data_IF_732992859568
#
_entry.id   IF_732992859568
#
_cell.length_a   1.000
_cell.length_b   1.000
_cell.length_c   1.000
_cell.angle_alpha   90.00
_cell.angle_beta   90.00
_cell.angle_gamma   90.00
#
_symmetry.space_group_name_H-M   'P 1'
#
loop_
_entity.id
_entity.type
_entity.pdbx_description
1 polymer ?
#
# COMPACT_ATOMS: atom_id res chain seq x y z
N UNK A 1 19.20 18.45 15.14
CA UNK A 1 17.93 18.06 15.31
C UNK A 1 18.88 17.28 16.15
N UNK A 2 18.45 16.59 17.52
CA UNK A 2 18.57 15.84 18.68
C UNK A 2 18.14 14.11 18.22
N UNK A 3 19.02 12.96 17.97
CA UNK A 3 18.94 11.61 17.62
C UNK A 3 18.09 11.47 19.28
N UNK A 4 16.86 11.07 19.43
CA UNK A 4 16.01 10.33 20.35
C UNK A 4 15.96 8.43 19.67
N UNK A 5 16.99 7.93 20.50
CA UNK A 5 17.15 6.31 20.40
C UNK A 5 15.76 5.51 20.71
N UNK A 6 14.80 6.52 21.71
CA UNK A 6 13.80 5.87 22.35
C UNK A 6 12.04 5.64 21.40
N UNK A 7 12.57 7.28 20.87
CA UNK A 7 11.39 7.79 19.87
C UNK A 7 11.34 6.53 18.66
N UNK A 8 12.51 6.60 18.22
CA UNK A 8 13.37 5.87 16.91
C UNK A 8 12.92 4.59 16.69
N UNK A 9 13.03 4.04 18.24
CA UNK A 9 12.21 2.32 18.18
C UNK A 9 10.94 2.19 18.39
N UNK A 10 10.41 3.50 19.28
CA UNK A 10 8.65 3.39 19.26
C UNK A 10 8.20 3.93 17.58
N UNK A 11 8.92 4.33 17.16
CA UNK A 11 8.42 4.85 15.41
C UNK A 11 8.69 3.78 14.53
N UNK A 12 9.61 3.22 14.81
CA UNK A 12 10.02 1.82 14.05
C UNK A 12 8.78 0.60 14.34
N UNK A 13 8.85 0.24 16.26
CA UNK A 13 7.33 -0.53 16.21
C UNK A 13 6.75 -0.27 15.94
N UNK A 14 6.00 1.27 15.71
CA UNK A 14 4.71 1.29 15.41
C UNK A 14 4.42 0.83 13.89
N UNK A 15 5.30 0.63 12.93
CA UNK A 15 5.35 0.89 11.45
C UNK A 15 5.92 -0.96 11.58
N UNK A 16 6.08 -2.00 12.41
CA UNK A 16 6.27 -3.32 12.51
C UNK A 16 4.89 -3.60 12.61
N UNK A 17 3.81 -3.11 13.40
CA UNK A 17 3.14 -3.53 14.09
C UNK A 17 1.88 -3.18 13.23
N UNK A 18 1.99 -2.29 12.49
CA UNK A 18 1.08 -1.83 11.44
C UNK A 18 1.16 -2.52 10.23
N UNK A 19 2.52 -2.84 9.83
CA UNK A 19 2.31 -3.65 8.81
C UNK A 19 2.41 -5.59 8.68
N UNK A 20 2.74 -5.71 10.29
CA UNK A 20 2.52 -7.20 10.27
C UNK A 20 0.84 -7.44 10.49
N UNK A 21 -0.04 -6.18 11.15
CA UNK A 21 -1.57 -6.17 10.72
C UNK A 21 -2.16 -6.09 9.49
N UNK A 22 -1.82 -5.48 8.92
CA UNK A 22 -1.75 -5.69 7.79
C UNK A 22 -1.62 -6.53 6.55
N UNK A 23 -0.69 -7.43 7.07
CA UNK A 23 -0.35 -8.47 6.60
C UNK A 23 -1.54 -9.25 6.62
N UNK A 24 -1.64 -9.67 7.98
CA UNK A 24 -2.64 -10.63 9.21
C UNK A 24 -4.26 -10.57 8.09
N UNK A 25 -4.56 -9.06 7.67
CA UNK A 25 -6.01 -9.15 7.38
C UNK A 25 -6.11 -8.94 5.92
N UNK A 26 -5.52 -7.49 5.73
CA UNK A 26 -5.71 -7.22 4.18
C UNK A 26 -4.61 -7.78 3.38
N UNK A 27 -3.30 -8.13 3.71
CA UNK A 27 -2.84 -8.75 2.76
C UNK A 27 -3.57 -10.87 2.58
N UNK A 28 -4.30 -11.07 3.46
CA UNK A 28 -4.84 -12.67 3.06
C UNK A 28 -6.44 -12.15 3.17
N UNK A 29 -6.64 -10.93 2.67
CA UNK A 29 -8.60 -10.86 2.78
C UNK A 29 -8.82 -12.07 1.76
N UNK A 30 -8.56 -11.99 0.64
CA UNK A 30 -9.25 -12.90 -0.31
C UNK A 30 -9.38 -14.35 0.66
N UNK A 31 -8.19 -15.02 1.51
CA UNK A 31 -7.98 -16.02 1.99
C UNK A 31 -9.14 -16.59 3.29
N UNK A 32 -9.22 -15.36 3.58
CA UNK A 32 -10.25 -15.03 4.87
C UNK A 32 -11.37 -15.00 4.58
N UNK A 33 -11.94 -14.57 3.61
CA UNK A 33 -13.20 -14.36 3.28
C UNK A 33 -13.40 -15.71 2.49
N UNK A 34 -12.87 -16.26 1.41
CA UNK A 34 -12.86 -17.53 0.91
C UNK A 34 -13.73 -18.32 1.64
N UNK A 35 -13.35 -18.27 3.22
CA UNK A 35 -12.98 -19.69 3.81
C UNK A 35 -14.64 -19.14 5.08
N UNK A 36 -15.08 -17.52 4.80
CA UNK A 36 -16.61 -17.25 4.95
C UNK A 36 -17.37 -18.08 3.93
N UNK A 37 -17.13 -18.22 3.25
CA UNK A 37 -18.12 -18.65 2.17
C UNK A 37 -18.52 -17.44 1.08
N UNK A 38 -17.86 -16.01 0.87
CA UNK A 38 -17.71 -15.21 -0.12
C UNK A 38 -17.61 -15.64 -1.33
N UNK A 39 -18.02 -14.85 -2.29
CA UNK A 39 -17.92 -15.45 -3.77
C UNK A 39 -16.65 -13.95 -3.83
N UNK A 40 -15.63 -14.23 -4.98
CA UNK A 40 -14.61 -13.60 -5.58
C UNK A 40 -15.41 -12.06 -6.04
N UNK A 41 -16.71 -12.03 -6.55
CA UNK A 41 -17.46 -10.78 -6.76
C UNK A 41 -17.11 -10.20 -5.28
N UNK A 42 -18.19 -10.57 -3.92
CA UNK A 42 -18.38 -10.02 -3.04
C UNK A 42 -16.66 -9.68 -2.54
N UNK A 43 -15.98 -10.54 -2.33
CA UNK A 43 -14.46 -10.01 -2.09
C UNK A 43 -14.32 -8.51 -2.81
N UNK A 44 -14.37 -8.96 -4.07
CA UNK A 44 -13.83 -7.68 -4.66
C UNK A 44 -14.56 -6.30 -4.31
N UNK A 45 -15.85 -6.35 -4.37
CA UNK A 45 -16.78 -4.99 -4.27
C UNK A 45 -16.45 -4.62 -2.42
N UNK A 46 -15.95 -5.76 -1.26
CA UNK A 46 -15.46 -4.89 -0.24
C UNK A 46 -14.45 -4.38 -0.21
N UNK A 47 -13.23 -5.21 -1.23
CA UNK A 47 -12.04 -4.62 -1.23
C UNK A 47 -12.21 -3.07 -1.72
N UNK A 48 -12.69 -3.09 -3.01
CA UNK A 48 -13.11 -1.50 -3.80
C UNK A 48 -14.03 -0.60 -2.37
N UNK A 49 -15.04 -1.04 -1.76
CA UNK A 49 -15.65 -0.23 -1.08
C UNK A 49 -14.22 0.15 0.21
N UNK A 50 -13.73 -0.57 0.67
CA UNK A 50 -12.58 -0.11 1.48
C UNK A 50 -11.72 0.55 0.99
N UNK A 51 -11.25 0.55 0.05
CA UNK A 51 -10.49 1.54 -0.68
C UNK A 51 -11.01 3.39 -0.70
N UNK A 52 -12.52 3.14 -1.61
CA UNK A 52 -13.06 4.03 -1.69
C UNK A 52 -13.48 5.01 -0.62
N UNK A 53 -13.95 4.38 0.51
CA UNK A 53 -13.88 5.10 2.10
C UNK A 53 -12.63 5.67 2.70
N UNK A 54 -11.46 5.05 2.70
CA UNK A 54 -10.26 5.18 2.76
C UNK A 54 -10.03 6.50 2.58
N UNK A 55 -10.18 6.71 0.98
CA UNK A 55 -10.12 7.88 0.00
C UNK A 55 -11.02 8.71 0.95
N UNK A 56 -11.63 8.71 1.33
CA UNK A 56 -12.75 9.80 1.61
C UNK A 56 -12.53 10.41 3.32
N UNK A 57 -12.20 9.19 4.16
CA UNK A 57 -11.82 9.35 5.56
C UNK A 57 -10.57 9.98 5.67
N UNK A 58 -9.27 9.70 4.56
CA UNK A 58 -8.38 10.23 5.04
C UNK A 58 -7.65 11.69 4.83
N UNK A 59 -8.54 12.31 4.38
CA UNK A 59 -8.56 14.17 4.20
C UNK A 59 -9.09 14.21 5.53
N UNK A 60 -10.31 13.76 6.12
CA UNK A 60 -11.08 14.06 7.39
C UNK A 60 -10.76 14.12 8.37
N UNK A 61 -9.77 13.19 8.61
CA UNK A 61 -8.81 12.75 9.96
C UNK A 61 -7.81 13.67 9.80
N UNK A 62 -7.02 13.71 8.50
CA UNK A 62 -6.00 15.12 8.36
C UNK A 62 -6.62 16.37 9.06
N UNK A 63 -7.65 16.52 8.23
CA UNK A 63 -7.67 18.05 8.55
C UNK A 63 -8.65 17.92 10.09
N UNK A 64 -9.29 16.67 10.96
CA UNK A 64 -9.41 16.74 11.83
C UNK A 64 -7.90 17.18 12.79
N UNK A 65 -7.22 16.59 12.97
CA UNK A 65 -5.95 16.48 13.66
C UNK A 65 -5.33 17.89 13.77
N UNK A 66 -4.99 18.42 11.70
CA UNK A 66 -4.85 19.79 12.07
C UNK A 66 -5.53 21.11 12.70
N UNK A 67 -7.04 20.52 12.85
CA UNK A 67 -7.83 21.91 13.43
C UNK A 67 -7.92 21.83 15.18
N UNK A 68 -7.22 20.40 15.73
CA UNK A 68 -7.18 20.17 16.78
C UNK A 68 -5.77 19.86 17.30
N UNK A 69 -5.14 21.02 17.61
CA UNK A 69 -3.21 20.84 17.52
C UNK A 69 -3.57 20.71 19.04
N UNK A 70 -4.57 21.26 19.66
CA UNK A 70 -4.19 21.27 21.45
C UNK A 70 -4.42 19.36 21.44
N UNK A 71 -4.53 18.74 20.79
CA UNK A 71 -4.95 17.07 20.85
C UNK A 71 -3.67 16.50 20.65
N UNK A 72 -3.00 15.65 21.51
CA UNK A 72 -1.74 15.47 20.84
C UNK A 72 -2.18 14.15 19.77
N UNK A 73 -1.04 13.44 18.60
CA UNK A 73 -1.28 12.94 17.71
C UNK A 73 -1.55 11.45 18.41
N UNK A 74 -0.75 10.74 19.29
CA UNK A 74 -1.62 9.73 19.58
C UNK A 74 -3.04 9.97 20.54
N UNK A 75 -3.45 10.84 20.95
CA UNK A 75 -5.01 10.83 21.50
C UNK A 75 -5.72 10.82 20.39
N UNK A 76 -5.41 11.40 18.89
CA UNK A 76 -6.50 10.68 17.98
C UNK A 76 -6.41 9.42 17.58
N UNK A 77 -4.84 8.85 17.13
CA UNK A 77 -4.93 7.48 16.77
C UNK A 77 -5.42 6.45 17.42
N UNK A 78 -4.36 6.67 19.23
CA UNK A 78 -5.51 5.05 19.79
C UNK A 78 -6.89 5.04 20.03
N UNK A 79 -7.89 5.85 20.00
CA UNK A 79 -9.23 5.59 20.12
C UNK A 79 -9.45 4.76 18.86
N UNK A 80 -9.25 5.61 17.59
CA UNK A 80 -9.24 4.60 16.24
C UNK A 80 -8.70 3.50 16.27
N UNK A 81 -7.87 2.90 16.45
CA UNK A 81 -7.11 1.74 17.05
C UNK A 81 -7.55 0.81 17.88
N UNK A 82 -8.11 1.88 18.81
CA UNK A 82 -8.79 0.52 20.25
C UNK A 82 -10.53 0.13 19.41
N UNK A 83 -11.13 1.31 18.35
CA UNK A 83 -12.05 0.80 17.97
C UNK A 83 -12.07 -0.38 16.94
N UNK A 84 -10.68 -0.23 15.95
CA UNK A 84 -10.46 -1.70 14.92
C UNK A 84 -10.08 -3.13 15.60
N UNK A 85 -9.77 -2.88 17.48
CA UNK A 85 -9.21 -4.07 17.65
C UNK A 85 -10.74 -4.49 18.37
N UNK A 86 -11.29 -3.72 18.69
CA UNK A 86 -12.94 -4.39 18.87
C UNK A 86 -14.07 -5.05 17.97
N UNK A 87 -13.46 -4.04 16.41
CA UNK A 87 -13.92 -4.80 15.60
C UNK A 87 -13.80 -5.86 15.05
N UNK A 88 -12.77 -6.06 14.82
CA UNK A 88 -11.63 -7.36 14.50
C UNK A 88 -11.91 -8.77 15.93
N UNK A 89 -12.12 -7.97 17.43
CA UNK A 89 -12.89 -9.33 18.02
C UNK A 89 -13.80 -9.91 17.90
N UNK A 90 -14.95 -8.96 17.31
CA UNK A 90 -16.16 -9.43 17.28
C UNK A 90 -15.85 -10.28 15.57
N UNK A 91 -15.37 -9.56 14.99
CA UNK A 91 -15.12 -10.77 13.49
C UNK A 91 -14.41 -12.41 13.69
N UNK A 92 -13.76 -12.01 15.36
CA UNK A 92 -13.35 -13.30 15.41
C UNK A 92 -14.18 -14.04 16.20
N UNK A 93 -14.93 -13.76 17.60
CA UNK A 93 -15.12 -14.24 18.64
C UNK A 93 -16.86 -14.81 17.96
N UNK A 94 -17.71 -13.90 16.76
CA UNK A 94 -19.00 -13.79 16.75
C UNK A 94 -19.33 -14.97 15.71
N UNK A 95 -19.57 -15.92 15.48
CA UNK A 95 -20.21 -16.49 14.08
C UNK A 95 -21.46 -15.60 13.23
N UNK A 96 -20.82 -15.28 12.09
CA UNK A 96 -21.94 -14.03 11.32
C UNK A 96 -21.77 -14.57 10.15
N UNK A 97 -23.25 -14.13 9.11
CA UNK A 97 -23.10 -14.51 8.04
C UNK A 97 -22.72 -13.81 7.33
N UNK A 98 -21.75 -13.90 5.95
CA UNK A 98 -21.12 -13.66 4.83
C UNK A 98 -21.14 -12.25 4.68
N UNK A 99 -22.22 -11.62 4.73
CA UNK A 99 -22.55 -10.03 4.36
C UNK A 99 -22.41 -9.48 5.80
N UNK A 100 -22.45 -10.01 6.76
CA UNK A 100 -22.20 -9.34 8.34
C UNK A 100 -20.19 -9.73 8.36
N UNK A 101 -19.73 -10.15 8.15
CA UNK A 101 -18.35 -10.70 7.55
C UNK A 101 -17.64 -9.73 7.14
N UNK A 102 -18.56 -9.12 5.48
CA UNK A 102 -17.97 -8.42 4.54
C UNK A 102 -18.06 -6.72 5.11
N UNK A 103 -19.41 -6.62 5.80
CA UNK A 103 -19.36 -5.23 6.50
C UNK A 103 -18.31 -5.03 7.53
N UNK A 104 -17.95 -5.99 8.27
CA UNK A 104 -17.61 -5.84 9.43
C UNK A 104 -15.44 -5.68 8.73
N UNK A 105 -14.95 -6.31 7.79
CA UNK A 105 -14.34 -6.41 6.77
C UNK A 105 -14.20 -4.92 6.20
N UNK A 106 -15.34 -4.55 5.66
CA UNK A 106 -15.01 -3.01 4.97
C UNK A 106 -14.68 -1.88 5.53
N UNK A 107 -15.07 -2.20 6.88
CA UNK A 107 -15.55 -0.86 8.10
C UNK A 107 -13.67 -1.06 8.60
N UNK A 108 -13.41 -2.33 9.00
CA UNK A 108 -12.25 -2.41 9.37
C UNK A 108 -11.10 -2.31 8.91
N UNK A 109 -11.54 -1.99 7.35
CA UNK A 109 -9.77 -1.87 6.48
C UNK A 109 -9.82 -0.60 6.27
N UNK A 110 -11.15 0.04 5.93
CA UNK A 110 -11.85 1.51 5.80
C UNK A 110 -10.71 2.14 6.81
N UNK A 111 -11.23 2.03 7.89
CA UNK A 111 -10.15 2.84 9.33
C UNK A 111 -8.87 2.27 9.34
N UNK A 112 -8.26 0.96 8.99
CA UNK A 112 -6.94 0.92 9.19
C UNK A 112 -6.07 1.21 7.93
N UNK A 113 -6.47 1.74 6.73
CA UNK A 113 -5.76 2.83 5.74
C UNK A 113 -5.98 3.84 6.06
N UNK A 114 -7.09 4.44 6.03
CA UNK A 114 -6.98 5.84 7.05
C UNK A 114 -5.96 6.37 7.84
N UNK A 115 -5.84 5.28 9.41
CA UNK A 115 -4.63 5.95 10.08
C UNK A 115 -3.37 6.13 9.43
N UNK A 116 -2.77 5.83 8.19
CA UNK A 116 -1.88 4.89 7.65
C UNK A 116 -0.98 7.04 7.83
N UNK A 117 -1.55 7.64 7.24
CA UNK A 117 -1.73 9.00 6.74
C UNK A 117 -1.03 9.77 8.06
N UNK A 118 -2.18 9.32 9.43
CA UNK A 118 -1.83 9.81 10.65
C UNK A 118 -0.44 9.22 11.35
N UNK A 119 -0.25 7.93 11.12
CA UNK A 119 0.99 7.53 11.45
C UNK A 119 2.45 7.99 10.58
N UNK A 120 1.99 8.31 9.43
CA UNK A 120 2.88 8.63 8.96
C UNK A 120 3.35 10.04 8.74
N UNK A 121 2.37 11.41 9.78
CA UNK A 121 2.50 12.46 10.25
C UNK A 121 2.77 12.76 11.59
N UNK A 122 3.21 11.22 12.22
CA UNK A 122 3.57 11.25 13.76
C UNK A 122 5.51 11.17 13.61
N UNK A 123 5.49 10.96 12.76
CA UNK A 123 7.28 11.59 12.38
C UNK A 123 7.55 13.07 12.72
N UNK A 124 6.19 13.71 11.64
CA UNK A 124 6.79 14.98 11.16
C UNK A 124 6.67 15.77 12.75
N UNK A 125 5.65 15.42 13.22
CA UNK A 125 5.43 16.17 14.54
C UNK A 125 6.36 16.17 15.57
N UNK A 126 7.53 15.35 15.41
CA UNK A 126 8.69 14.95 16.33
C UNK A 126 9.65 16.18 16.05
N UNK A 127 9.82 15.97 14.38
CA UNK A 127 10.57 16.58 13.76
C UNK A 127 10.70 18.21 14.05
N UNK A 128 9.13 18.41 13.97
CA UNK A 128 8.78 20.22 14.65
C UNK A 128 9.11 20.05 15.72
N UNK A 129 9.48 19.71 16.78
CA UNK A 129 9.85 19.58 18.23
C UNK A 129 11.57 19.43 18.41
N UNK A 130 12.52 19.36 16.95
CA UNK A 130 13.66 19.14 16.91
C UNK A 130 14.27 17.82 17.63
N UNK A 131 13.93 16.85 17.00
CA UNK A 131 13.56 15.39 17.37
C UNK A 131 13.68 14.73 15.85
N UNK A 132 14.67 14.37 15.73
CA UNK A 132 14.95 13.57 14.29
C UNK A 132 14.75 12.51 14.62
N UNK A 133 13.57 11.77 13.92
CA UNK A 133 12.92 10.99 13.58
C UNK A 133 13.63 9.76 11.92
N UNK A 134 14.02 8.90 11.98
CA UNK A 134 14.85 7.78 10.73
C UNK A 134 13.28 7.57 10.35
N UNK A 135 12.67 7.99 9.58
CA UNK A 135 11.24 7.61 8.45
C UNK A 135 11.72 6.55 8.14
N UNK A 136 12.68 6.78 7.15
CA UNK A 136 12.92 5.42 6.19
C UNK A 136 13.07 4.32 6.53
N UNK A 137 14.36 3.99 7.66
CA UNK A 137 14.16 2.81 8.49
C UNK A 137 13.80 2.25 8.82
N UNK A 138 12.40 2.99 9.75
CA UNK A 138 11.42 2.90 10.60
C UNK A 138 10.29 2.01 9.23
N UNK A 139 10.01 2.68 8.31
CA UNK A 139 9.34 2.29 7.25
C UNK A 139 9.79 0.65 6.34
N UNK A 140 11.43 1.05 6.19
CA UNK A 140 11.82 -0.44 5.86
C UNK A 140 11.68 -1.78 6.52
N UNK A 141 11.72 -1.26 7.73
CA UNK A 141 11.45 -2.23 8.97
C UNK A 141 10.21 -2.54 8.68
N UNK A 142 8.99 -1.87 8.61
CA UNK A 142 7.69 -2.39 8.41
C UNK A 142 7.52 -3.28 7.42
N UNK A 143 8.04 -2.99 5.96
CA UNK A 143 7.89 -3.35 4.91
C UNK A 143 8.66 -5.00 5.50
N UNK A 144 9.34 -5.30 6.29
CA UNK A 144 10.45 -6.29 6.32
C UNK A 144 9.13 -7.09 6.92
N UNK A 145 8.60 -6.56 8.25
CA UNK A 145 7.83 -7.25 8.82
C UNK A 145 6.09 -7.75 8.09
N UNK A 146 6.13 -7.16 7.29
CA UNK A 146 4.97 -7.03 6.05
C UNK A 146 5.19 -8.94 5.57
N UNK A 147 6.70 -8.90 5.22
CA UNK A 147 7.58 -9.77 4.75
C UNK A 147 7.00 -11.12 5.53
N UNK A 148 8.02 -11.02 7.06
CA UNK A 148 8.16 -11.86 7.66
C UNK A 148 6.53 -12.79 7.97
N UNK A 149 5.54 -11.69 8.41
CA UNK A 149 4.18 -11.97 8.71
C UNK A 149 3.76 -12.62 7.73
N UNK A 150 3.44 -12.33 6.26
CA UNK A 150 2.96 -12.78 5.46
C UNK A 150 3.54 -14.84 4.96
N UNK A 151 4.53 -14.45 5.57
CA UNK A 151 5.43 -15.90 5.60
C UNK A 151 4.80 -16.68 6.61
N UNK A 152 4.66 -16.10 7.73
CA UNK A 152 4.49 -17.44 8.96
C UNK A 152 2.99 -17.35 8.91
N UNK A 153 2.29 -16.29 8.54
CA UNK A 153 0.83 -16.50 8.92
C UNK A 153 0.20 -17.58 7.24
N UNK A 154 1.12 -17.67 5.98
CA UNK A 154 0.95 -18.43 5.27
C UNK A 154 0.50 -20.18 5.94
N UNK A 155 1.91 -20.89 6.57
CA UNK A 155 2.02 -21.68 7.04
C UNK A 155 0.89 -21.76 8.73
N UNK A 156 0.78 -20.48 9.23
CA UNK A 156 -0.28 -20.75 10.31
C UNK A 156 -1.44 -21.43 9.81
N UNK A 157 -2.27 -20.45 8.88
CA UNK A 157 -3.38 -20.93 7.94
C UNK A 157 -3.95 -21.81 7.46
N UNK A 158 -2.27 -22.80 7.38
CA UNK A 158 -2.77 -24.04 6.66
C UNK A 158 -2.54 -24.96 7.57
N UNK A 159 -1.81 -24.58 8.61
CA UNK A 159 -2.21 -25.64 9.94
C UNK A 159 -3.15 -25.57 11.01
N UNK A 160 -3.86 -24.33 10.51
CA UNK A 160 -5.51 -24.53 11.34
C UNK A 160 -5.95 -24.38 10.61
N UNK A 161 -6.39 -22.92 10.25
CA UNK A 161 -7.54 -22.41 9.33
C UNK A 161 -7.33 -20.83 9.34
N UNK A 162 -7.76 -20.27 7.89
CA UNK A 162 -7.95 -18.53 7.93
C UNK A 162 -8.52 -18.05 8.90
N UNK A 163 -9.80 -18.77 9.82
CA UNK A 163 -10.68 -18.19 10.51
C UNK A 163 -9.22 -17.78 11.53
N UNK A 164 -8.20 -18.10 11.74
CA UNK A 164 -7.37 -18.11 12.66
C UNK A 164 -6.93 -16.00 12.50
N UNK A 165 -6.88 -15.68 11.36
CA UNK A 165 -6.55 -14.22 10.68
C UNK A 165 -6.95 -13.14 11.67
N UNK A 166 -8.02 -13.24 11.86
CA UNK A 166 -8.85 -11.84 13.10
C UNK A 166 -8.00 -12.05 14.14
N UNK A 167 -7.59 -12.75 14.79
CA UNK A 167 -6.51 -13.23 16.00
C UNK A 167 -5.57 -12.32 15.52
N UNK A 168 -4.65 -12.96 14.99
CA UNK A 168 -3.28 -12.29 14.45
C UNK A 168 -3.54 -10.92 14.33
N UNK A 169 -4.13 -10.25 13.61
CA UNK A 169 -4.81 -9.23 13.30
C UNK A 169 -5.12 -8.13 14.71
N UNK A 170 -5.61 -8.55 15.87
CA UNK A 170 -6.04 -7.96 17.06
C UNK A 170 -4.30 -8.16 17.88
N UNK A 171 -3.96 -9.65 17.67
CA UNK A 171 -2.48 -9.22 18.77
C UNK A 171 -1.89 -8.10 18.06
N UNK A 172 -1.47 -8.03 16.80
CA UNK A 172 -0.65 -6.82 16.12
C UNK A 172 -1.22 -5.94 16.27
N UNK A 173 -2.71 -5.08 16.38
CA UNK A 173 -3.01 -4.06 16.63
C UNK A 173 -3.28 -3.48 18.17
N UNK A 174 -3.58 -4.52 18.91
CA UNK A 174 -3.40 -4.49 20.10
C UNK A 174 -1.69 -3.93 20.75
N UNK A 175 -0.77 -4.52 20.23
CA UNK A 175 0.68 -4.41 20.01
C UNK A 175 1.09 -3.07 19.55
N UNK A 176 0.11 -2.71 18.27
CA UNK A 176 0.07 -1.60 17.80
C UNK A 176 -0.30 0.00 18.47
N UNK A 177 -1.40 -0.21 19.39
CA UNK A 177 -2.11 0.36 20.48
C UNK A 177 -1.20 0.73 21.64
N UNK A 178 -0.60 -0.10 22.35
CA UNK A 178 0.64 -0.13 23.01
C UNK A 178 1.71 0.89 22.51
N UNK A 179 2.07 0.62 21.31
CA UNK A 179 3.52 1.22 21.08
C UNK A 179 2.88 3.08 20.93
N UNK A 180 1.57 3.15 20.51
CA UNK A 180 1.08 4.68 19.66
C UNK A 180 0.95 4.89 21.11
N UNK A 181 0.43 4.95 22.74
CA UNK A 181 0.41 5.51 23.60
C UNK A 181 1.62 5.41 23.94
N UNK A 182 2.36 4.86 23.71
CA UNK A 182 3.89 5.22 24.24
C UNK A 182 4.73 6.62 23.75
N UNK A 183 4.03 7.43 22.83
CA UNK A 183 4.66 8.23 22.26
C UNK A 183 3.97 9.20 23.04
N UNK A 184 5.38 10.10 23.74
CA UNK A 184 5.20 11.03 24.54
C UNK A 184 6.08 11.89 24.10
N UNK A 185 5.99 13.30 24.22
CA UNK A 185 6.30 14.46 23.74
C UNK A 185 7.67 14.35 25.14
N UNK A 186 9.24 14.40 25.05
CA UNK A 186 9.84 14.45 26.24
C UNK A 186 10.11 15.78 26.71
N UNK A 187 9.73 15.82 28.22
CA UNK A 187 9.92 17.47 28.76
C UNK A 187 11.03 18.15 28.22
N UNK A 188 11.07 19.10 28.24
CA UNK A 188 11.55 19.95 27.56
C UNK A 188 12.06 20.14 26.02
N UNK A 189 11.04 19.53 25.33
CA UNK A 189 10.81 19.70 24.01
C UNK A 189 9.73 21.13 23.22
N UNK A 190 9.48 21.65 24.41
CA UNK A 190 8.51 22.95 24.24
C UNK A 190 8.92 23.54 23.12
N UNK A 191 8.13 23.35 22.22
CA UNK A 191 8.80 24.77 20.94
C UNK A 191 8.25 26.18 21.52
N UNK A 192 8.98 26.99 20.98
CA UNK A 192 8.74 27.91 20.66
C UNK A 192 8.49 28.35 18.50
N UNK A 193 7.30 28.32 18.94
CA UNK A 193 6.64 28.41 17.38
C UNK A 193 7.26 30.03 16.76
N UNK A 194 8.24 30.00 15.95
CA UNK A 194 8.94 30.82 15.18
C UNK A 194 8.17 31.04 13.88
N UNK A 195 7.36 32.12 13.72
CA UNK A 195 6.51 32.28 13.00
C UNK A 195 7.24 32.55 11.71
N UNK A 196 8.86 32.18 11.17
CA UNK A 196 9.09 32.01 10.06
C UNK A 196 9.22 31.05 9.35
N UNK A 197 8.38 30.01 9.44
CA UNK A 197 8.00 29.02 8.20
C UNK A 197 7.10 29.06 7.00
N UNK A 198 6.67 30.14 7.36
CA UNK A 198 5.35 30.74 6.82
C UNK A 198 6.08 31.16 5.44
N UNK A 199 6.64 31.44 5.03
CA UNK A 199 7.31 31.94 3.55
C UNK A 199 7.56 31.32 2.57
N UNK A 200 6.68 30.41 2.66
CA UNK A 200 7.02 29.23 1.16
C UNK A 200 6.52 30.49 -0.17
N UNK A 201 7.30 31.15 -0.61
CA UNK A 201 6.84 31.57 -1.67
C UNK A 201 5.71 31.27 -2.45
N UNK A 202 4.58 31.49 -2.59
CA UNK A 202 2.93 31.18 -3.06
C UNK A 202 3.32 31.19 -4.88
N UNK A 203 4.20 30.50 -5.77
CA UNK A 203 3.84 30.19 -6.73
C UNK A 203 2.76 30.02 -6.89
N UNK A 204 1.68 30.35 -7.71
CA UNK A 204 0.77 30.66 -8.42
C UNK A 204 0.30 29.31 -8.62
N UNK A 205 -0.47 28.17 -8.26
CA UNK A 205 -0.43 26.66 -8.07
C UNK A 205 -1.96 26.52 -9.47
N UNK A 206 -1.12 25.60 -10.42
CA UNK A 206 -2.35 26.11 -11.69
C UNK A 206 -3.80 25.32 -11.05
N UNK A 207 -4.50 25.53 -11.88
CA UNK A 207 -5.81 24.60 -12.05
C UNK A 207 -5.93 23.83 -12.59
N UNK A 208 -6.64 22.61 -11.65
CA UNK A 208 -6.77 21.34 -12.45
C UNK A 208 -6.45 20.54 -14.18
N UNK A 209 -7.97 21.96 -14.81
CA UNK A 209 -7.94 21.99 -15.87
C UNK A 209 -6.38 22.73 -16.59
N UNK A 210 -6.27 23.32 -16.38
CA UNK A 210 -4.98 24.25 -16.89
C UNK A 210 -3.41 22.86 -16.28
N UNK A 211 -3.35 22.42 -15.59
CA UNK A 211 -2.48 21.56 -15.20
C UNK A 211 -2.01 19.98 -16.11
N UNK A 212 -3.92 19.85 -16.29
CA UNK A 212 -4.32 18.36 -17.43
C UNK A 212 -3.15 18.77 -18.61
N UNK A 213 -3.73 20.44 -19.31
CA UNK A 213 -3.15 21.09 -20.62
C UNK A 213 -2.03 20.75 -20.86
N UNK A 214 -1.33 21.30 -19.67
CA UNK A 214 0.02 21.76 -19.57
C UNK A 214 0.69 20.42 -19.87
N UNK A 215 0.18 19.38 -18.66
CA UNK A 215 0.77 18.10 -18.78
C UNK A 215 0.73 17.00 -19.09
N UNK A 216 0.19 16.96 -20.75
CA UNK A 216 -0.92 16.32 -21.29
C UNK A 216 -0.10 14.81 -21.26
N UNK A 217 1.52 14.33 -21.30
CA UNK A 217 2.05 13.32 -21.63
C UNK A 217 2.02 12.87 -20.06
N UNK A 218 2.02 13.66 -19.02
CA UNK A 218 2.39 13.13 -17.84
C UNK A 218 0.84 12.44 -17.39
N UNK A 219 -0.56 13.23 -17.77
CA UNK A 219 -1.63 12.39 -17.60
C UNK A 219 -1.94 11.57 -18.75
N UNK A 220 -1.26 11.13 -19.78
CA UNK A 220 -1.44 10.24 -20.71
C UNK A 220 -0.37 9.30 -20.72
N UNK A 221 0.59 9.32 -19.55
CA UNK A 221 1.13 8.20 -18.93
C UNK A 221 0.29 7.32 -17.30
N UNK A 222 -0.35 8.36 -16.62
CA UNK A 222 -1.03 8.09 -15.48
C UNK A 222 -1.82 6.89 -16.17
N UNK A 223 -2.69 7.60 -17.41
CA UNK A 223 -3.64 6.42 -17.73
C UNK A 223 -3.13 5.22 -18.51
N UNK A 224 -1.67 4.92 -19.08
CA UNK A 224 -1.22 3.64 -19.15
C UNK A 224 -1.07 3.31 -17.97
N UNK A 225 -0.37 4.22 -16.83
CA UNK A 225 -0.06 3.08 -16.00
C UNK A 225 -1.15 2.73 -15.39
N UNK A 226 -2.75 3.19 -14.79
CA UNK A 226 -3.31 2.75 -14.67
C UNK A 226 -3.77 1.38 -15.22
N UNK A 227 -3.72 1.04 -16.27
CA UNK A 227 -3.98 -0.16 -17.16
C UNK A 227 -2.87 -0.99 -16.72
N UNK A 228 -1.96 -1.19 -16.62
CA UNK A 228 -0.24 -1.92 -15.86
C UNK A 228 -0.97 -2.14 -14.47
N UNK A 229 -1.16 -1.37 -13.55
CA UNK A 229 -1.32 -1.67 -12.39
C UNK A 229 -2.46 -2.17 -11.99
N UNK A 230 -3.65 -2.07 -12.96
CA UNK A 230 -4.56 -3.27 -12.83
C UNK A 230 -4.48 -4.83 -12.75
N UNK A 231 -3.55 -5.24 -13.67
CA UNK A 231 -3.25 -6.50 -13.61
C UNK A 231 -2.55 -7.15 -11.75
N UNK A 232 -1.39 -5.89 -11.42
CA UNK A 232 -0.88 -6.01 -10.62
C UNK A 232 -1.82 -5.94 -9.23
N UNK A 233 -2.72 -5.23 -9.59
CA UNK A 233 -3.64 -5.41 -7.91
C UNK A 233 -4.60 -6.74 -8.06
N UNK A 234 -4.76 -7.04 -9.61
CA UNK A 234 -5.54 -8.32 -9.61
C UNK A 234 -4.64 -9.11 -8.71
N UNK A 235 -3.21 -9.57 -9.35
CA UNK A 235 -2.54 -10.62 -8.76
C UNK A 235 -2.70 -10.43 -7.93
N UNK A 236 -2.27 -9.35 -6.80
CA UNK A 236 -1.99 -9.27 -5.63
C UNK A 236 -3.32 -9.43 -4.42
N UNK A 237 -4.27 -9.00 -5.06
CA UNK A 237 -5.32 -9.50 -3.83
C UNK A 237 -6.44 -10.37 -4.15
N UNK A 238 -6.01 -10.79 -5.39
CA UNK A 238 -6.90 -12.43 -5.91
C UNK A 238 -5.29 -13.06 -5.74
N UNK A 239 -4.29 -13.51 -4.84
CA UNK A 239 -3.52 -13.92 -5.26
C UNK A 239 -3.39 -16.04 -4.89
N UNK A 240 -4.19 -15.93 -3.96
CA UNK A 240 -4.81 -17.16 -3.08
C UNK A 240 -5.47 -17.79 -4.55
N UNK A 241 -6.30 -17.40 -5.16
CA UNK A 241 -7.32 -17.99 -6.37
C UNK A 241 -6.31 -18.48 -7.13
N UNK A 242 -5.32 -17.74 -7.52
CA UNK A 242 -4.31 -17.94 -8.26
C UNK A 242 -3.19 -19.11 -7.96
N UNK A 243 -3.04 -18.86 -6.69
CA UNK A 243 -2.05 -20.35 -6.48
C UNK A 243 -2.99 -21.64 -6.00
N UNK A 244 -4.07 -21.54 -5.84
CA UNK A 244 -4.76 -22.94 -5.99
C UNK A 244 -5.55 -23.17 -7.29
N UNK A 245 -5.50 -22.65 -8.07
CA UNK A 245 -5.65 -22.44 -9.37
C UNK A 245 -4.54 -23.84 -10.45
N UNK A 246 -3.30 -23.68 -9.82
CA UNK A 246 -2.23 -24.39 -10.23
C UNK A 246 -1.60 -25.72 -8.74
N UNK A 247 -2.70 -25.66 -7.96
CA UNK A 247 -2.58 -26.42 -6.71
C UNK A 247 -1.72 -26.23 -5.55
N UNK A 248 -1.59 -25.11 -6.03
CA UNK A 248 -0.51 -24.35 -4.28
C UNK A 248 -1.54 -23.96 -3.29
N UNK A 249 -0.84 -23.68 -2.00
CA UNK A 249 -1.57 -23.65 -0.80
C UNK A 249 -1.60 -22.45 -0.30
N UNK A 250 -1.74 -21.85 0.95
CA UNK A 250 -1.93 -20.64 1.48
C UNK A 250 -0.43 -20.53 1.79
N UNK A 251 0.56 -21.56 2.30
CA UNK A 251 2.03 -21.69 2.55
C UNK A 251 2.98 -21.15 1.54
N UNK A 252 2.85 -21.44 0.48
CA UNK A 252 2.74 -21.41 -0.98
C UNK A 252 3.22 -19.55 -1.49
N UNK A 253 1.35 -19.27 -0.67
CA UNK A 253 1.34 -17.82 -0.90
C UNK A 253 2.07 -16.94 0.01
N UNK A 254 2.34 -17.21 1.26
CA UNK A 254 3.22 -16.88 2.07
C UNK A 254 4.89 -16.98 1.67
N UNK A 255 4.89 -17.83 1.55
CA UNK A 255 6.15 -17.77 0.84
C UNK A 255 6.79 -17.04 -0.55
N UNK A 256 5.88 -16.73 -1.06
CA UNK A 256 5.56 -15.79 -2.72
C UNK A 256 5.82 -14.55 -2.12
N UNK A 257 4.73 -14.09 -1.30
CA UNK A 257 4.91 -12.70 -1.11
C UNK A 257 6.37 -12.06 -0.40
N UNK A 258 6.46 -13.00 0.66
CA UNK A 258 7.80 -12.98 1.43
C UNK A 258 9.17 -12.41 0.12
N UNK A 259 9.41 -13.61 -0.89
CA UNK A 259 10.24 -13.10 -1.79
C UNK A 259 10.34 -11.80 -2.53
N UNK A 260 9.12 -11.97 -2.73
CA UNK A 260 8.82 -10.62 -3.48
C UNK A 260 9.16 -9.44 -2.85
N UNK A 261 8.35 -9.28 -1.08
CA UNK A 261 9.32 -8.19 -0.67
C UNK A 261 10.38 -8.36 -0.11
N UNK A 262 11.15 -9.26 0.07
CA UNK A 262 12.31 -8.86 0.45
C UNK A 262 13.65 -8.60 -0.77
N UNK A 263 13.24 -8.92 -1.99
CA UNK A 263 13.47 -8.56 -3.28
C UNK A 263 13.62 -7.25 -3.37
N UNK A 264 12.37 -6.11 -2.69
CA UNK A 264 12.08 -5.21 -3.09
C UNK A 264 13.09 -4.40 -2.78
N UNK A 265 13.86 -4.67 -1.23
CA UNK A 265 14.71 -3.94 -0.35
C UNK A 265 16.01 -3.66 -1.16
N UNK A 266 16.18 -4.36 -1.99
CA UNK A 266 17.69 -3.98 -2.04
C UNK A 266 17.87 -3.03 -3.12
N UNK A 267 16.64 -3.25 -4.27
CA UNK A 267 16.15 -2.31 -5.34
C UNK A 267 16.09 -0.70 -4.49
N UNK A 268 15.02 -0.50 -3.52
CA UNK A 268 14.77 0.68 -3.00
C UNK A 268 15.86 1.14 -1.97
N UNK A 269 17.07 0.39 -1.83
CA UNK A 269 17.83 1.13 -1.28
C UNK A 269 18.91 1.66 -2.13
N UNK A 270 19.01 0.78 -3.05
CA UNK A 270 20.41 1.19 -4.42
C UNK A 270 19.71 2.17 -5.14
N UNK A 271 18.67 2.57 -5.22
CA UNK A 271 17.64 3.49 -6.25
C UNK A 271 18.60 4.52 -6.44
N UNK A 272 18.72 5.43 -5.49
CA UNK A 272 19.63 6.28 -5.55
C UNK A 272 20.56 6.56 -6.21
N UNK A 273 21.49 5.74 -6.01
CA UNK A 273 23.11 5.38 -7.27
C UNK A 273 22.59 5.07 -8.46
N UNK A 274 21.70 4.41 -8.25
CA UNK A 274 20.64 4.01 -9.95
C UNK A 274 20.33 5.29 -10.83
N UNK A 275 19.37 5.75 -10.32
CA UNK A 275 19.11 7.05 -10.80
C UNK A 275 20.00 8.74 -11.10
N UNK A 276 21.22 8.46 -10.36
CA UNK A 276 22.50 9.04 -10.85
C UNK A 276 22.98 9.06 -12.25
N UNK A 277 23.16 7.67 -12.42
CA UNK A 277 23.67 7.25 -13.79
C UNK A 277 22.34 6.95 -15.02
N UNK A 278 21.51 6.36 -14.55
CA UNK A 278 20.19 5.88 -15.57
C UNK A 278 19.34 7.36 -15.06
N UNK A 279 18.81 7.52 -16.25
CA UNK A 279 17.62 9.02 -16.53
C UNK A 279 16.08 7.83 -15.85
N UNK A 280 15.61 8.64 -14.67
CA UNK A 280 14.26 8.30 -14.41
C UNK A 280 13.05 8.05 -15.90
N UNK A 281 13.12 8.63 -16.59
CA UNK A 281 12.31 8.12 -17.78
C UNK A 281 12.59 6.63 -18.07
N UNK A 282 13.85 6.23 -18.38
CA UNK A 282 14.08 5.24 -18.71
C UNK A 282 14.26 3.94 -18.18
N UNK A 283 13.75 4.29 -16.45
CA UNK A 283 14.18 3.61 -14.93
C UNK A 283 12.28 3.24 -15.24
N UNK A 284 11.57 4.04 -15.06
CA UNK A 284 10.09 4.28 -15.32
C UNK A 284 9.79 2.70 -16.14
N UNK A 285 10.27 3.06 -17.53
CA UNK A 285 10.18 2.30 -19.06
C UNK A 285 10.38 0.67 -18.79
N UNK A 286 11.77 0.73 -17.71
CA UNK A 286 12.28 -0.79 -17.80
C UNK A 286 11.18 -1.15 -17.11
N UNK A 287 10.72 -0.63 -15.78
CA UNK A 287 9.85 -1.07 -14.85
C UNK A 287 8.61 -1.58 -15.46
N UNK A 288 7.74 -0.75 -16.06
CA UNK A 288 6.81 -1.26 -16.92
C UNK A 288 6.96 -2.11 -18.07
N UNK A 289 8.30 -2.68 -18.41
CA UNK A 289 8.24 -4.01 -19.15
C UNK A 289 8.25 -4.78 -18.27
N UNK A 290 9.17 -4.47 -16.95
CA UNK A 290 9.09 -5.63 -16.02
C UNK A 290 7.45 -6.16 -15.38
N UNK A 291 6.44 -5.36 -15.34
CA UNK A 291 5.31 -5.35 -15.05
C UNK A 291 4.82 -6.42 -15.93
N UNK A 292 4.98 -6.31 -17.10
CA UNK A 292 4.33 -6.95 -18.45
C UNK A 292 4.90 -8.42 -17.97
N UNK A 293 6.07 -8.79 -17.88
CA UNK A 293 6.60 -9.94 -17.66
C UNK A 293 6.22 -10.32 -16.79
N UNK A 294 6.42 -9.92 -15.71
CA UNK A 294 5.47 -10.61 -14.35
C UNK A 294 4.28 -10.92 -14.47
N UNK A 295 3.56 -10.09 -15.16
CA UNK A 295 1.95 -10.66 -15.29
C UNK A 295 1.93 -11.72 -16.27
N UNK A 296 2.65 -11.79 -17.23
CA UNK A 296 2.50 -12.80 -18.38
C UNK A 296 3.45 -13.99 -17.71
N UNK A 297 4.53 -13.95 -16.62
CA UNK A 297 5.03 -15.41 -16.09
C UNK A 297 3.62 -15.57 -15.39
N UNK A 298 3.18 -14.84 -14.58
CA UNK A 298 2.06 -15.28 -13.89
C UNK A 298 0.90 -15.88 -14.55
N UNK A 299 0.34 -15.48 -15.92
CA UNK A 299 -0.29 -16.18 -16.71
C UNK A 299 -0.23 -17.85 -16.95
N UNK A 300 1.15 -17.28 -17.52
CA UNK A 300 1.59 -18.45 -18.23
C UNK A 300 2.12 -19.89 -17.14
N UNK A 301 2.10 -19.51 -15.71
CA UNK A 301 2.51 -20.31 -14.72
C UNK A 301 1.41 -21.49 -14.53
N UNK A 302 2.14 -22.51 -14.56
CA UNK A 302 1.63 -24.40 -14.10
C UNK A 302 1.95 -24.79 -13.25
N UNK A 303 3.03 -23.98 -11.97
CA UNK A 303 3.76 -24.51 -11.41
C UNK A 303 4.31 -23.12 -10.51
N UNK A 304 4.59 -23.65 -9.32
CA UNK A 304 4.90 -22.69 -8.02
C UNK A 304 6.39 -22.39 -8.26
N UNK A 305 7.40 -23.09 -9.35
CA UNK A 305 8.62 -21.90 -9.57
C UNK A 305 8.21 -21.30 -10.56
N UNK A 306 7.04 -21.21 -11.12
CA UNK A 306 6.93 -20.08 -12.13
C UNK A 306 6.28 -19.09 -11.65
N UNK A 307 5.30 -19.25 -10.23
CA UNK A 307 5.31 -18.10 -9.33
C UNK A 307 6.39 -17.16 -8.55
N UNK A 308 7.45 -17.96 -8.38
CA UNK A 308 8.32 -17.49 -7.44
C UNK A 308 9.30 -16.56 -8.79
N UNK A 309 9.46 -17.20 -10.00
CA UNK A 309 9.79 -16.28 -10.64
C UNK A 309 9.53 -15.00 -10.98
N UNK A 310 8.11 -15.14 -11.07
CA UNK A 310 7.15 -13.71 -11.78
C UNK A 310 7.13 -13.08 -10.16
N UNK A 311 7.71 -13.47 -8.80
CA UNK A 311 7.47 -12.68 -8.07
C UNK A 311 9.07 -11.99 -7.56
N UNK A 312 10.25 -12.63 -8.84
CA UNK A 312 11.66 -12.18 -8.51
C UNK A 312 11.43 -10.35 -9.31
N UNK A 313 10.71 -10.87 -10.71
CA UNK A 313 10.32 -9.73 -11.69
C UNK A 313 9.42 -8.43 -10.59
N UNK A 314 8.99 -9.16 -9.30
CA UNK A 314 8.35 -7.61 -8.42
C UNK A 314 9.73 -6.11 -8.09
N UNK A 315 11.05 -6.97 -7.83
CA UNK A 315 12.28 -5.58 -7.80
C UNK A 315 12.34 -4.82 -8.90
N UNK A 316 12.06 -5.26 -9.80
CA UNK A 316 12.65 -4.40 -10.89
C UNK A 316 10.72 -3.55 -11.44
N UNK A 317 10.02 -4.41 -11.31
CA UNK A 317 8.20 -3.69 -11.64
C UNK A 317 8.27 -2.68 -10.61
N UNK A 318 7.67 -3.07 -9.40
CA UNK A 318 6.80 -2.19 -8.51
C UNK A 318 8.13 -1.70 -7.67
N UNK A 319 9.39 -2.07 -7.05
CA UNK A 319 9.63 -1.54 -6.34
C UNK A 319 10.78 -0.52 -7.00
N UNK A 320 10.62 -0.94 -8.23
CA UNK A 320 11.78 0.69 -9.13
C UNK A 320 10.64 1.41 -9.25
N UNK A 321 9.45 1.12 -10.00
CA UNK A 321 8.58 2.10 -10.19
C UNK A 321 8.24 3.12 -8.99
N UNK A 322 8.18 2.41 -7.91
CA UNK A 322 7.80 3.74 -6.90
C UNK A 322 8.94 4.94 -6.26
N UNK A 323 10.08 4.64 -6.52
CA UNK A 323 11.12 5.51 -6.50
C UNK A 323 11.16 6.37 -7.66
N UNK A 324 11.43 5.52 -8.96
CA UNK A 324 11.51 6.93 -10.09
C UNK A 324 10.09 7.07 -10.58
N UNK A 325 9.50 7.00 -10.28
CA UNK A 325 8.02 7.72 -10.61
C UNK A 325 8.09 9.03 -9.54
N UNK A 326 8.36 8.89 -8.16
CA UNK A 326 8.81 10.54 -7.23
C UNK A 326 10.14 11.29 -8.28
N UNK A 327 11.04 10.78 -8.49
CA UNK A 327 11.94 11.65 -9.11
C UNK A 327 11.48 12.20 -10.19
N UNK A 328 10.75 11.12 -11.03
CA UNK A 328 10.30 11.58 -12.22
C UNK A 328 9.36 13.01 -12.15
N UNK A 329 8.69 12.92 -11.38
CA UNK A 329 7.52 13.82 -10.98
C UNK A 329 8.31 15.23 -10.70
N UNK A 330 8.97 14.77 -9.82
CA UNK A 330 10.08 16.28 -9.29
C UNK A 330 10.99 16.88 -10.22
N UNK A 331 11.14 15.91 -11.52
CA UNK A 331 11.62 16.55 -12.16
C UNK A 331 11.62 17.81 -13.89
N UNK A 332 9.86 16.91 -14.06
CA UNK A 332 9.23 17.04 -14.76
C UNK A 332 8.42 17.96 -14.71
N UNK A 333 7.57 18.29 -13.46
CA UNK A 333 6.83 19.07 -12.71
C UNK A 333 7.06 20.16 -11.77
N UNK A 334 7.27 21.31 -12.54
CA UNK A 334 7.44 22.36 -11.43
C UNK A 334 7.07 22.32 -10.72
N UNK A 335 7.96 23.02 -9.44
CA UNK A 335 8.10 23.57 -8.18
C UNK A 335 6.54 23.65 -7.32
N UNK A 336 6.00 24.54 -7.88
CA UNK A 336 4.29 24.64 -7.72
C UNK A 336 3.30 23.74 -7.72
N UNK A 337 3.56 22.70 -8.74
CA UNK A 337 2.53 22.10 -9.01
C UNK A 337 3.30 20.40 -8.76
N UNK A 338 4.50 19.70 -7.95
CA UNK A 338 4.83 18.88 -7.59
C UNK A 338 3.78 17.91 -6.57
N UNK A 339 3.26 18.49 -5.69
CA UNK A 339 2.07 17.91 -4.88
C UNK A 339 1.19 17.03 -5.45
N UNK A 340 0.71 17.66 -6.61
CA UNK A 340 -0.50 17.89 -7.35
C UNK A 340 0.05 16.67 -8.24
N UNK A 341 1.25 16.80 -8.76
CA UNK A 341 1.88 15.64 -9.54
C UNK A 341 1.96 13.87 -8.62
N UNK A 342 2.49 14.25 -7.37
CA UNK A 342 2.65 12.97 -6.79
C UNK A 342 1.61 12.67 -6.40
N UNK A 343 0.47 13.21 -6.34
CA UNK A 343 -1.10 12.80 -5.51
C UNK A 343 -1.68 11.86 -6.87
N UNK A 344 -1.50 12.47 -7.64
CA UNK A 344 -1.74 12.21 -9.26
C UNK A 344 -1.42 10.55 -9.38
N UNK A 345 -0.16 10.41 -9.23
CA UNK A 345 0.34 8.76 -9.41
C UNK A 345 -0.20 8.20 -8.32
N UNK A 346 -0.58 8.69 -6.78
CA UNK A 346 -0.93 7.51 -5.92
C UNK A 346 -2.80 7.54 -5.83
N UNK A 347 -3.27 8.93 -6.73
CA UNK A 347 -4.40 8.35 -7.18
C UNK A 347 -4.59 7.31 -8.24
N UNK A 348 -3.78 7.85 -9.29
CA UNK A 348 -3.52 6.46 -10.22
C UNK A 348 -3.84 5.11 -10.15
N UNK A 349 -2.68 4.67 -8.52
CA UNK A 349 -2.80 3.61 -7.98
C UNK A 349 -4.03 2.93 -7.33
N UNK A 350 -4.78 4.31 -6.96
CA UNK A 350 -5.96 3.95 -5.94
C UNK A 350 -7.29 3.33 -7.28
N UNK A 351 -7.49 4.42 -7.79
CA UNK A 351 -8.19 4.00 -8.72
C UNK A 351 -8.10 2.34 -10.07
N UNK A 352 -7.19 2.64 -10.18
CA UNK A 352 -6.68 1.36 -10.81
C UNK A 352 -7.05 0.10 -9.91
N UNK A 353 -6.41 0.00 -8.00
CA UNK A 353 -7.11 -1.00 -7.29
C UNK A 353 -8.86 -1.23 -7.15
N UNK A 354 -9.40 -0.40 -7.39
CA UNK A 354 -10.63 0.04 -7.20
C UNK A 354 -11.39 -0.52 -8.29
N UNK A 355 -11.10 -0.67 -9.23
CA UNK A 355 -11.21 -1.20 -10.93
C UNK A 355 -11.13 -2.43 -10.84
N UNK A 356 -9.67 -2.53 -10.64
CA UNK A 356 -9.39 -4.04 -10.68
C UNK A 356 -9.89 -4.93 -9.53
N UNK A 357 -10.25 -4.34 -8.33
CA UNK A 357 -10.61 -5.41 -7.41
C UNK A 357 -12.37 -5.58 -7.82
N UNK A 358 -12.98 -4.32 -8.28
CA UNK A 358 -14.52 -4.64 -8.84
C UNK A 358 -14.54 -5.74 -10.19
N UNK A 359 -13.93 -4.97 -10.68
CA UNK A 359 -13.90 -6.31 -12.07
C UNK A 359 -13.11 -7.21 -11.95
N UNK A 360 -12.09 -7.26 -11.11
CA UNK A 360 -11.70 -8.36 -11.27
C UNK A 360 -12.33 -9.67 -10.28
N UNK A 361 -13.06 -9.31 -9.32
CA UNK A 361 -14.06 -10.21 -8.73
C UNK A 361 -14.99 -11.20 -9.46
N UNK A 362 -15.61 -9.84 -10.20
CA UNK A 362 -16.38 -10.39 -11.01
C UNK A 362 -15.97 -11.45 -12.19
N UNK A 363 -15.06 -11.21 -12.76
CA UNK A 363 -14.04 -12.20 -14.00
C UNK A 363 -14.18 -12.95 -13.48
N UNK A 364 -13.30 -13.08 -11.70
CA UNK A 364 -12.87 -14.37 -11.39
C UNK A 364 -14.22 -15.59 -11.00
N UNK A 365 -15.61 -14.91 -10.83
CA UNK A 365 -16.56 -15.82 -10.56
C UNK A 365 -17.19 -16.40 -11.84
N UNK A 366 -17.61 -15.55 -13.07
CA UNK A 366 -18.05 -15.63 -14.16
C UNK A 366 -17.05 -16.75 -15.31
N UNK A 367 -15.59 -16.32 -15.34
CA UNK A 367 -14.76 -16.55 -16.69
C UNK A 367 -13.52 -17.32 -16.40
N UNK A 368 -13.51 -17.54 -14.60
CA UNK A 368 -11.99 -17.81 -13.99
C UNK A 368 -11.01 -17.48 -14.23
N UNK A 369 -9.79 -17.81 -13.27
CA UNK A 369 -8.55 -17.19 -13.20
C UNK A 369 -7.91 -17.09 -14.55
N UNK A 370 -7.80 -18.21 -15.87
CA UNK A 370 -7.10 -18.01 -16.54
C UNK A 370 -7.31 -16.33 -17.36
N UNK A 371 -8.68 -16.18 -17.51
CA UNK A 371 -9.47 -15.23 -18.21
C UNK A 371 -8.77 -13.92 -17.94
N UNK A 372 -9.32 -13.75 -16.19
CA UNK A 372 -8.72 -12.57 -15.92
C UNK A 372 -7.62 -12.46 -16.11
N UNK A 373 -6.42 -13.37 -15.84
CA UNK A 373 -4.73 -12.89 -15.91
C UNK A 373 -4.42 -12.59 -17.49
N UNK A 374 -5.62 -13.48 -18.35
CA UNK A 374 -5.24 -13.10 -20.02
C UNK A 374 -5.66 -11.43 -20.02
N UNK A 375 -6.55 -11.16 -19.37
CA UNK A 375 -7.14 -9.66 -19.60
C UNK A 375 -6.32 -8.84 -18.66
N UNK A 376 -5.94 -9.15 -17.99
CA UNK A 376 -4.34 -8.06 -17.06
C UNK A 376 -3.11 -8.38 -18.14
N UNK A 377 -3.28 -9.44 -18.63
CA UNK A 377 -1.58 -9.40 -19.39
C UNK A 377 -2.27 -8.51 -20.58
N UNK A 378 -3.20 -8.23 -21.22
CA UNK A 378 -3.30 -7.53 -22.58
C UNK A 378 -3.80 -6.17 -22.03
N UNK A 379 -4.14 -5.97 -21.13
CA UNK A 379 -4.23 -4.46 -20.24
C UNK A 379 -2.44 -3.73 -20.13
N UNK A 380 -1.89 -4.67 -19.29
CA UNK A 380 -1.20 -4.15 -19.05
C UNK A 380 -0.07 -4.19 -20.41
N UNK A 381 -0.21 -4.47 -21.24
CA UNK A 381 0.55 -4.62 -22.91
C UNK A 381 -0.31 -3.01 -23.55
N UNK A 382 -0.84 -3.00 -23.55
CA UNK A 382 -1.90 -1.92 -23.81
C UNK A 382 -1.07 -0.69 -22.98
N UNK A 383 -1.45 -0.73 -21.60
CA UNK A 383 -0.59 0.41 -20.78
C UNK A 383 0.88 0.32 -21.01
N UNK A 384 1.49 -0.40 -20.92
CA UNK A 384 3.37 -0.33 -21.15
C UNK A 384 3.49 0.39 -22.54
N UNK A 385 2.73 -0.12 -23.73
CA UNK A 385 2.74 1.09 -24.90
C UNK A 385 2.83 2.43 -24.57
N UNK A 386 1.57 2.59 -24.12
CA UNK A 386 0.94 4.30 -23.47
C UNK A 386 2.11 4.97 -22.69
N UNK A 387 2.24 4.14 -21.76
CA UNK A 387 3.37 4.66 -20.85
C UNK A 387 4.96 4.92 -21.53
N UNK A 388 5.07 3.65 -22.39
CA UNK A 388 6.73 4.10 -23.22
C UNK A 388 6.61 5.19 -24.03
N UNK A 389 5.67 5.33 -24.72
CA UNK A 389 5.58 6.55 -25.75
C UNK A 389 5.25 7.93 -25.04
N UNK A 390 4.67 7.95 -23.78
CA UNK A 390 4.11 9.19 -23.05
C UNK A 390 5.21 9.74 -22.23
N UNK A 391 6.29 8.65 -21.66
CA UNK A 391 7.34 9.14 -20.50
C UNK A 391 8.52 9.32 -21.06
N UNK A 392 8.91 11.22 -20.95
CA UNK A 392 10.02 11.32 -21.42
C UNK A 392 11.04 11.28 -20.40
N UNK A 393 12.21 11.45 -21.51
CA UNK A 393 13.59 11.41 -21.03
C UNK A 393 14.03 12.48 -20.05
N UNK A 394 14.21 12.16 -18.58
CA UNK A 394 14.11 13.55 -17.54
C UNK A 394 15.50 13.88 -16.43
#
# INVERSE_FOLDING_TARGET
MKKNRSLNLKYAGSQIFYFAAFASMMGYASVFLLDKGCTNSQIGIALALSSIIAVLLQPMLASFADNHKNIEMRNIIAPIVLLVIALSAILYLIPGSALFVLFLVVTIFSIMSSIMTLMNSLAFVFEQHGIEINYGLARGLGSVAYAIASLVLGHVVESFSPGILPLFYVIFTALLFVVVKMFVLPKGYEKEITKEDTKQEVTEQLSFGKFCMKYKKFILFLVGFVLVYFAHTIINNFFIQIITNIGGTSADMGNAVFVAAMLELPTMAFFTKMSEKINCGTLIKFSILMFVVKHALTYFATNMIMIYLAQVCQMFAYALFVPASVYYVNKKIAVADRVKGQSLVTTSMTLSGVFANFAGGIMLDALGVGHVLLAGVVLSIVGAVIVILMTEKV
#
